data_IF_306281570907
#
_entry.id   IF_306281570907
#
_cell.length_a   1.000
_cell.length_b   1.000
_cell.length_c   1.000
_cell.angle_alpha   90.00
_cell.angle_beta   90.00
_cell.angle_gamma   90.00
#
_symmetry.space_group_name_H-M   'P 1'
#
loop_
_entity.id
_entity.type
_entity.pdbx_description
1 polymer ?
#
# COMPACT_ATOMS: atom_id res chain seq x y z
N UNK A 1 13.42 25.12 -50.01
CA UNK A 1 12.39 24.57 -50.81
C UNK A 1 12.57 23.12 -51.03
N UNK A 2 13.34 22.21 -50.33
CA UNK A 2 13.50 21.06 -50.77
C UNK A 2 13.64 20.51 -49.40
N UNK A 3 12.37 20.49 -48.70
CA UNK A 3 12.33 19.54 -47.61
C UNK A 3 10.99 18.93 -47.42
N UNK A 4 10.72 18.66 -48.57
CA UNK A 4 9.29 17.35 -49.27
C UNK A 4 10.35 16.15 -48.25
N UNK A 5 10.02 16.09 -46.92
CA UNK A 5 10.94 15.28 -46.18
C UNK A 5 11.50 13.62 -46.69
N UNK A 6 12.13 13.33 -46.95
CA UNK A 6 13.15 11.65 -46.55
C UNK A 6 12.41 11.05 -46.24
N UNK A 7 11.59 11.81 -44.81
CA UNK A 7 10.37 10.81 -44.66
C UNK A 7 8.97 10.37 -45.19
N UNK A 8 8.69 10.56 -45.91
CA UNK A 8 6.93 10.52 -47.11
C UNK A 8 7.51 9.80 -48.07
N UNK A 9 9.13 9.83 -48.41
CA UNK A 9 9.61 8.40 -49.63
C UNK A 9 9.81 7.49 -48.68
N UNK A 10 10.06 7.42 -47.28
CA UNK A 10 10.21 6.30 -46.69
C UNK A 10 8.95 5.45 -46.13
N UNK A 11 7.73 6.05 -45.86
CA UNK A 11 6.62 5.95 -45.65
C UNK A 11 5.95 5.73 -46.81
N UNK A 12 5.96 6.10 -47.84
CA UNK A 12 5.55 5.53 -49.31
C UNK A 12 6.19 4.40 -49.72
N UNK A 13 7.55 4.09 -49.56
CA UNK A 13 7.94 2.77 -50.04
C UNK A 13 7.36 1.96 -48.95
N UNK A 14 7.48 2.04 -47.86
CA UNK A 14 7.27 1.27 -46.94
C UNK A 14 5.29 0.31 -47.03
N UNK A 15 4.57 1.39 -47.39
CA UNK A 15 3.22 0.98 -47.56
C UNK A 15 3.14 0.09 -49.02
N UNK A 16 4.21 0.48 -49.95
CA UNK A 16 4.00 -0.47 -51.38
C UNK A 16 4.86 -1.62 -50.82
N UNK A 17 5.80 -1.96 -50.30
CA UNK A 17 6.38 -2.82 -49.85
C UNK A 17 5.61 -3.84 -48.59
N UNK A 18 4.45 -2.91 -47.87
CA UNK A 18 3.48 -3.82 -47.24
C UNK A 18 2.19 -3.96 -47.82
N UNK A 19 1.83 -3.34 -49.06
CA UNK A 19 0.89 -3.83 -50.02
C UNK A 19 1.50 -5.18 -50.55
N UNK A 20 2.49 -5.11 -51.18
CA UNK A 20 3.29 -6.54 -51.70
C UNK A 20 3.32 -7.49 -50.51
N UNK A 21 3.85 -6.99 -49.42
CA UNK A 21 4.17 -8.51 -48.54
C UNK A 21 2.50 -8.97 -48.16
N UNK A 22 1.69 -8.18 -47.71
CA UNK A 22 0.30 -8.97 -47.78
C UNK A 22 -0.18 -9.48 -48.78
N UNK A 23 0.31 -8.88 -50.21
CA UNK A 23 -0.37 -9.80 -51.53
C UNK A 23 1.00 -10.72 -51.60
N UNK A 24 1.90 -11.28 -51.16
CA UNK A 24 2.55 -12.04 -51.15
C UNK A 24 2.85 -13.18 -49.89
N UNK A 25 1.68 -13.29 -49.23
CA UNK A 25 1.34 -13.81 -48.07
C UNK A 25 2.74 -14.35 -47.32
N UNK A 26 3.60 -13.29 -46.90
CA UNK A 26 4.29 -13.33 -46.51
C UNK A 26 4.23 -13.13 -44.86
N UNK A 27 4.33 -13.79 -43.65
CA UNK A 27 4.04 -13.70 -42.67
C UNK A 27 3.91 -12.09 -42.05
N UNK A 28 2.61 -11.80 -42.22
CA UNK A 28 2.52 -10.59 -41.05
C UNK A 28 2.75 -10.09 -40.17
N UNK A 29 3.19 -11.42 -38.98
CA UNK A 29 3.92 -10.72 -37.93
C UNK A 29 5.14 -10.60 -38.11
N UNK A 30 6.05 -11.39 -39.13
CA UNK A 30 7.47 -10.72 -39.53
C UNK A 30 7.40 -9.21 -39.37
N UNK A 31 6.60 -8.80 -40.01
CA UNK A 31 6.72 -7.49 -41.20
C UNK A 31 5.99 -6.58 -39.84
N UNK A 32 5.02 -6.73 -38.41
CA UNK A 32 4.83 -6.09 -37.61
C UNK A 32 5.71 -6.05 -36.35
N UNK A 33 6.59 -7.28 -36.22
CA UNK A 33 7.65 -7.21 -35.37
C UNK A 33 8.43 -6.32 -35.93
N UNK A 34 9.24 -6.36 -37.04
CA UNK A 34 10.00 -5.56 -37.74
C UNK A 34 9.54 -4.05 -37.48
N UNK A 35 8.30 -3.75 -38.18
CA UNK A 35 7.57 -2.14 -37.89
C UNK A 35 7.55 -1.74 -35.90
N UNK A 36 7.57 -3.35 -35.26
CA UNK A 36 7.90 -3.00 -33.69
C UNK A 36 8.85 -2.45 -32.96
N UNK A 37 10.21 -3.45 -33.65
CA UNK A 37 11.49 -3.26 -33.32
C UNK A 37 12.04 -1.58 -34.21
N UNK A 38 11.57 -0.97 -35.05
CA UNK A 38 12.04 0.38 -35.85
C UNK A 38 11.39 1.21 -35.00
N UNK A 39 10.30 0.99 -34.21
CA UNK A 39 9.15 1.91 -33.53
C UNK A 39 8.04 2.61 -34.90
N UNK A 40 8.27 1.87 -35.91
CA UNK A 40 7.04 2.87 -36.87
C UNK A 40 5.48 2.62 -35.89
N UNK A 41 5.75 3.23 -35.42
CA UNK A 41 3.58 2.78 -34.65
C UNK A 41 2.52 3.04 -35.39
N UNK A 42 2.87 4.32 -36.23
CA UNK A 42 1.34 4.62 -37.09
C UNK A 42 1.29 2.94 -38.02
N UNK A 43 2.53 2.16 -38.70
CA UNK A 43 2.29 1.18 -39.44
C UNK A 43 2.18 -0.24 -38.40
N UNK A 44 2.37 -0.10 -37.73
CA UNK A 44 1.82 -0.84 -36.39
C UNK A 44 0.09 -0.91 -36.32
N UNK A 45 -0.58 0.66 -36.06
CA UNK A 45 -1.59 0.67 -36.00
C UNK A 45 -2.29 0.38 -36.99
N UNK A 46 -1.75 0.96 -37.87
CA UNK A 46 -2.69 0.29 -39.52
C UNK A 46 -2.63 -1.33 -39.44
N UNK A 47 -1.37 -2.01 -39.51
CA UNK A 47 -1.50 -3.66 -39.33
C UNK A 47 -2.53 -4.13 -38.12
N UNK A 48 -2.64 -3.90 -37.32
CA UNK A 48 -3.47 -4.17 -36.18
C UNK A 48 -5.17 -3.60 -36.66
N UNK A 49 -5.34 -2.44 -36.99
CA UNK A 49 -6.59 -2.07 -37.62
C UNK A 49 -7.26 -2.77 -38.92
N UNK A 50 -6.03 -3.63 -40.01
CA UNK A 50 -6.31 -4.35 -40.70
C UNK A 50 -6.69 -5.58 -40.25
N UNK A 51 -6.64 -6.22 -38.93
CA UNK A 51 -6.59 -7.18 -38.08
C UNK A 51 -5.72 -8.39 -38.26
N UNK A 52 -4.67 -7.62 -38.47
CA UNK A 52 -3.48 -8.47 -38.11
C UNK A 52 -3.42 -9.01 -36.61
N UNK A 53 -3.11 -10.16 -36.38
CA UNK A 53 -3.26 -11.37 -35.07
C UNK A 53 -2.08 -10.84 -34.72
N UNK A 54 -1.19 -9.98 -33.53
CA UNK A 54 0.07 -9.84 -33.03
C UNK A 54 -0.11 -11.39 -31.68
N UNK A 55 0.14 -12.33 -32.35
CA UNK A 55 0.68 -13.25 -31.09
C UNK A 55 2.21 -13.54 -31.42
N UNK A 56 3.19 -13.43 -30.88
CA UNK A 56 4.81 -13.87 -30.65
C UNK A 56 4.45 -15.50 -30.25
N UNK A 57 4.97 -16.38 -30.58
CA UNK A 57 5.18 -17.35 -30.29
C UNK A 57 6.95 -17.81 -30.04
N UNK A 58 7.53 -19.33 -29.02
CA UNK A 58 8.08 -19.51 -29.19
C UNK A 58 9.52 -18.24 -28.55
N UNK A 59 10.69 -18.73 -29.38
CA UNK A 59 11.68 -17.96 -28.87
C UNK A 59 11.08 -16.24 -29.24
N UNK A 60 10.59 -16.18 -30.10
CA UNK A 60 10.26 -15.18 -30.74
C UNK A 60 9.66 -14.23 -29.86
N UNK A 61 9.02 -14.59 -28.60
CA UNK A 61 8.01 -14.66 -27.83
C UNK A 61 8.71 -13.71 -26.65
N UNK A 62 10.45 -13.99 -26.50
CA UNK A 62 11.54 -13.59 -25.64
C UNK A 62 11.89 -12.20 -26.39
N UNK A 63 12.09 -12.33 -27.31
CA UNK A 63 12.91 -11.15 -28.35
C UNK A 63 12.10 -10.23 -27.98
N UNK A 64 10.77 -10.24 -28.68
CA UNK A 64 9.75 -9.08 -28.06
C UNK A 64 9.40 -8.64 -26.81
N UNK A 65 9.87 -9.14 -26.10
CA UNK A 65 8.98 -8.52 -24.68
C UNK A 65 9.98 -7.14 -24.23
N UNK A 66 10.65 -6.68 -24.41
CA UNK A 66 11.32 -5.26 -24.36
C UNK A 66 10.77 -4.29 -25.59
N UNK A 67 11.24 -4.71 -26.89
CA UNK A 67 10.11 -4.14 -27.78
C UNK A 67 8.66 -3.76 -27.56
N UNK A 68 8.03 -4.76 -27.39
CA UNK A 68 6.28 -4.67 -26.96
C UNK A 68 6.35 -3.62 -25.71
N UNK A 69 6.72 -3.88 -24.57
CA UNK A 69 7.07 -2.85 -23.94
C UNK A 69 7.47 -1.48 -23.89
N UNK A 70 8.49 -1.14 -24.64
CA UNK A 70 8.74 -0.03 -25.35
C UNK A 70 7.32 0.69 -26.02
N UNK A 71 7.04 -0.24 -27.17
CA UNK A 71 6.10 0.24 -28.04
C UNK A 71 4.64 0.78 -27.38
N UNK A 72 4.99 0.38 -25.66
CA UNK A 72 3.69 0.55 -25.84
C UNK A 72 3.64 1.94 -24.62
N UNK A 73 4.80 2.03 -24.09
CA UNK A 73 5.26 3.47 -23.84
C UNK A 73 5.26 4.52 -24.66
N UNK A 74 5.54 4.45 -26.44
CA UNK A 74 5.06 5.20 -27.15
C UNK A 74 3.89 5.63 -27.48
N UNK A 75 3.56 4.42 -27.57
CA UNK A 75 1.71 4.39 -27.82
C UNK A 75 1.07 5.14 -27.10
N UNK A 76 1.64 5.09 -25.45
CA UNK A 76 0.72 5.70 -24.71
C UNK A 76 1.54 7.30 -24.32
N UNK A 77 2.77 7.84 -25.27
CA UNK A 77 3.18 9.40 -25.04
C UNK A 77 2.74 9.97 -26.79
N UNK A 78 2.22 9.18 -27.60
CA UNK A 78 1.43 9.68 -28.83
C UNK A 78 -0.07 9.83 -29.03
N UNK A 79 -0.64 8.96 -27.86
CA UNK A 79 -2.26 9.20 -27.84
C UNK A 79 -2.73 7.97 -28.55
N UNK A 80 -1.89 6.54 -28.90
CA UNK A 80 -2.04 5.62 -29.79
C UNK A 80 -3.32 4.79 -29.08
N UNK A 81 -4.17 5.03 -28.49
CA UNK A 81 -5.41 4.00 -27.63
C UNK A 81 -5.54 2.65 -28.41
N UNK A 82 -5.40 2.37 -29.46
CA UNK A 82 -5.91 0.61 -30.24
C UNK A 82 -4.97 0.28 -29.82
N UNK A 83 -3.73 0.89 -29.95
CA UNK A 83 -2.42 0.43 -30.16
C UNK A 83 -2.20 -0.51 -28.66
N UNK A 84 -2.39 0.54 -27.60
CA UNK A 84 -2.52 0.09 -26.09
C UNK A 84 -3.51 -0.18 -26.05
N UNK A 85 -4.84 -0.56 -26.41
CA UNK A 85 -5.40 -1.73 -26.35
C UNK A 85 -5.03 -3.26 -26.64
N UNK A 86 -4.44 -3.14 -27.87
CA UNK A 86 -3.87 -4.41 -28.73
C UNK A 86 -2.84 -4.92 -27.54
N UNK A 87 -1.72 -4.09 -27.01
CA UNK A 87 -0.37 -4.74 -26.53
C UNK A 87 -0.77 -4.71 -25.08
N UNK A 88 -1.48 -4.17 -24.38
CA UNK A 88 -1.38 -3.84 -22.81
C UNK A 88 -1.66 -5.67 -22.34
N UNK A 89 -2.65 -6.44 -22.95
CA UNK A 89 -2.90 -6.81 -22.10
C UNK A 89 -1.57 -8.66 -22.52
N UNK A 90 -1.36 -8.23 -24.11
CA UNK A 90 0.15 -9.47 -23.78
C UNK A 90 1.13 -9.11 -23.16
N UNK A 91 1.27 -7.28 -22.95
CA UNK A 91 2.87 -7.36 -22.31
C UNK A 91 2.37 -7.60 -20.84
N UNK A 92 1.17 -7.55 -19.75
CA UNK A 92 0.79 -8.77 -19.04
C UNK A 92 1.09 -10.32 -18.45
N UNK A 93 0.45 -10.58 -20.00
CA UNK A 93 0.77 -12.00 -20.06
C UNK A 93 1.79 -12.01 -20.23
N UNK A 94 2.73 -11.31 -21.22
CA UNK A 94 4.39 -11.55 -20.67
C UNK A 94 5.24 -11.00 -19.05
N UNK A 95 4.41 -10.47 -18.19
CA UNK A 95 5.17 -10.20 -17.01
C UNK A 95 4.57 -11.36 -16.28
N UNK A 96 3.12 -11.71 -16.18
CA UNK A 96 2.84 -13.01 -15.76
C UNK A 96 3.57 -14.72 -16.04
N UNK A 97 3.98 -14.90 -17.19
CA UNK A 97 5.00 -15.61 -17.67
C UNK A 97 6.37 -15.69 -17.11
N UNK A 98 6.65 -14.31 -16.38
CA UNK A 98 8.06 -14.17 -16.27
C UNK A 98 8.15 -14.44 -14.76
N UNK A 99 8.83 -15.68 -14.35
CA UNK A 99 9.15 -16.15 -12.81
C UNK A 99 9.27 -14.96 -11.71
N UNK A 100 9.36 -14.79 -10.99
CA UNK A 100 9.87 -13.62 -10.10
C UNK A 100 11.03 -14.45 -9.29
N UNK A 101 11.24 -15.55 -9.40
CA UNK A 101 12.66 -16.14 -8.80
C UNK A 101 14.04 -15.38 -8.35
N UNK A 102 14.03 -15.50 -7.38
CA UNK A 102 15.21 -13.84 -6.76
C UNK A 102 16.76 -14.83 -7.14
N UNK A 103 17.10 -13.54 -8.06
CA UNK A 103 18.71 -13.97 -9.02
C UNK A 103 18.73 -14.45 -10.12
N UNK A 104 17.62 -14.72 -10.60
CA UNK A 104 17.72 -14.88 -12.46
C UNK A 104 17.71 -13.94 -13.33
N UNK A 105 18.04 -14.08 -14.57
CA UNK A 105 18.14 -13.12 -15.52
C UNK A 105 16.63 -12.61 -15.96
N UNK A 106 15.44 -13.61 -15.81
CA UNK A 106 14.03 -13.42 -16.32
C UNK A 106 13.50 -12.62 -14.76
N UNK A 107 14.38 -12.57 -13.82
CA UNK A 107 13.58 -11.64 -12.52
C UNK A 107 14.14 -10.00 -13.29
N UNK A 108 14.90 -9.71 -13.71
CA UNK A 108 15.89 -8.76 -13.99
C UNK A 108 14.84 -8.02 -15.57
N UNK A 109 14.63 -8.93 -16.36
CA UNK A 109 13.63 -8.75 -17.07
C UNK A 109 12.05 -8.34 -16.62
N UNK A 110 11.82 -9.07 -15.75
CA UNK A 110 9.85 -9.05 -15.46
C UNK A 110 9.79 -7.99 -14.69
N UNK A 111 11.53 -7.34 -13.90
CA UNK A 111 11.31 -6.12 -13.23
C UNK A 111 11.22 -4.44 -14.35
N UNK A 112 12.22 -5.03 -15.46
CA UNK A 112 12.17 -4.03 -16.71
C UNK A 112 11.06 -3.56 -17.33
N UNK A 113 10.19 -5.14 -17.62
CA UNK A 113 8.56 -5.21 -17.79
C UNK A 113 7.75 -3.97 -17.24
N UNK A 114 7.93 -4.70 -15.83
CA UNK A 114 6.93 -3.98 -14.96
C UNK A 114 7.17 -2.31 -15.24
N UNK A 115 8.87 -1.97 -15.04
CA UNK A 115 9.05 -0.35 -15.12
C UNK A 115 8.56 0.47 -15.91
N UNK A 116 8.59 -0.33 -17.36
CA UNK A 116 8.18 0.16 -18.75
C UNK A 116 6.46 0.18 -18.30
N UNK A 117 6.16 -0.93 -17.89
CA UNK A 117 4.46 -0.52 -18.15
C UNK A 117 3.83 0.30 -17.15
N UNK A 118 4.71 0.81 -15.90
CA UNK A 118 4.25 2.42 -15.01
C UNK A 118 4.97 3.37 -15.97
N UNK A 119 5.65 2.83 -16.65
CA UNK A 119 6.33 4.31 -17.67
C UNK A 119 5.09 4.78 -18.93
N UNK A 120 4.50 3.85 -19.18
CA UNK A 120 3.49 3.98 -20.17
C UNK A 120 2.52 4.64 -19.49
N UNK A 121 1.69 3.86 -18.30
CA UNK A 121 1.05 4.60 -17.59
C UNK A 121 1.16 6.16 -17.49
N UNK A 122 2.46 6.40 -17.09
CA UNK A 122 2.60 7.48 -16.52
C UNK A 122 2.55 8.57 -17.43
N UNK A 123 3.11 8.20 -18.67
CA UNK A 123 3.32 9.18 -20.20
C UNK A 123 1.53 9.18 -20.78
N UNK A 124 0.40 8.42 -20.75
CA UNK A 124 -0.38 8.15 -20.90
C UNK A 124 -1.01 9.13 -19.65
N UNK A 125 -0.70 9.23 -18.95
CA UNK A 125 -1.64 10.20 -17.68
C UNK A 125 -0.85 11.63 -18.27
N UNK A 126 0.55 11.79 -18.20
CA UNK A 126 1.37 13.11 -17.91
C UNK A 126 0.59 13.76 -19.81
N UNK A 127 0.51 13.51 -20.89
CA UNK A 127 -0.27 13.78 -22.06
C UNK A 127 -1.63 13.96 -21.98
N UNK A 128 -2.20 13.33 -20.88
CA UNK A 128 -3.72 13.65 -20.42
C UNK A 128 -4.48 12.18 -21.19
N UNK A 129 -3.53 11.31 -21.63
CA UNK A 129 -4.48 10.50 -22.62
C UNK A 129 -5.42 9.46 -21.65
N UNK A 130 -6.09 9.81 -20.82
CA UNK A 130 -7.15 9.12 -19.98
C UNK A 130 -7.67 7.88 -20.22
N UNK A 131 -8.23 7.71 -21.53
CA UNK A 131 -8.72 6.52 -21.98
C UNK A 131 -7.68 5.26 -22.14
N UNK A 132 -6.25 5.63 -22.58
CA UNK A 132 -5.02 4.59 -22.76
C UNK A 132 -4.49 4.65 -21.04
N UNK A 133 -4.35 5.32 -20.37
CA UNK A 133 -4.26 4.85 -18.89
C UNK A 133 -5.44 4.34 -18.43
N UNK A 134 -6.66 4.36 -19.31
CA UNK A 134 -7.51 3.39 -18.22
C UNK A 134 -7.25 2.24 -18.74
N UNK A 135 -6.88 1.56 -19.89
CA UNK A 135 -6.82 0.69 -20.61
C UNK A 135 -5.84 -0.24 -20.00
N UNK A 136 -4.55 0.51 -19.56
CA UNK A 136 -3.50 -0.07 -18.96
C UNK A 136 -4.16 -0.30 -17.21
N UNK A 137 -4.37 0.80 -16.42
CA UNK A 137 -5.45 0.68 -15.42
C UNK A 137 -6.10 -1.13 -15.41
N UNK A 138 -6.94 -0.79 -16.42
CA UNK A 138 -8.25 -1.97 -16.07
C UNK A 138 -7.38 -3.86 -16.60
N UNK A 139 -6.46 -3.47 -17.27
CA UNK A 139 -5.61 -4.54 -17.65
C UNK A 139 -4.17 -5.30 -16.44
N UNK A 140 -4.58 -4.58 -15.68
CA UNK A 140 -3.02 -4.80 -14.65
C UNK A 140 -3.60 -4.54 -13.53
N UNK A 141 -2.87 -5.11 -12.56
CA UNK A 141 -3.18 -4.90 -11.10
C UNK A 141 -2.32 -4.07 -10.69
N UNK A 142 -3.00 -3.17 -9.26
CA UNK A 142 -2.61 -1.92 -9.09
C UNK A 142 -1.42 -2.08 -8.61
N UNK A 143 -0.77 -3.30 -7.87
CA UNK A 143 0.73 -3.60 -7.97
C UNK A 143 1.74 -3.52 -8.54
N UNK A 144 1.37 -3.18 -9.81
CA UNK A 144 2.39 -3.25 -11.27
C UNK A 144 2.83 -1.93 -11.45
N UNK A 145 2.21 -0.64 -11.20
CA UNK A 145 2.25 0.12 -11.58
C UNK A 145 2.12 1.10 -10.03
N UNK A 146 2.41 0.77 -8.43
CA UNK A 146 2.15 1.09 -7.68
C UNK A 146 3.20 2.47 -7.55
N UNK A 147 4.98 2.07 -7.94
CA UNK A 147 5.65 3.20 -7.56
C UNK A 147 5.28 4.21 -8.65
N UNK A 148 4.36 3.64 -9.65
CA UNK A 148 4.46 5.16 -10.61
C UNK A 148 3.40 6.48 -10.00
N UNK A 149 2.53 6.16 -8.59
CA UNK A 149 1.56 6.95 -8.50
C UNK A 149 2.43 8.11 -7.53
N UNK A 150 3.38 7.79 -6.68
CA UNK A 150 3.80 9.11 -6.24
C UNK A 150 5.12 9.53 -7.23
N UNK A 151 5.71 8.88 -8.09
CA UNK A 151 5.94 10.24 -9.36
C UNK A 151 5.11 10.87 -10.25
N UNK A 152 3.82 10.10 -10.38
CA UNK A 152 2.69 10.84 -11.22
C UNK A 152 2.29 12.09 -10.32
N UNK A 153 2.06 12.13 -9.15
CA UNK A 153 1.98 13.40 -8.01
C UNK A 153 3.17 14.27 -7.85
N UNK A 154 3.65 13.84 -8.27
CA UNK A 154 5.23 14.79 -7.80
C UNK A 154 5.35 15.59 -9.66
N UNK A 155 5.27 14.96 -10.49
CA UNK A 155 5.00 15.12 -12.07
C UNK A 155 4.12 15.92 -12.12
N UNK A 156 3.06 15.40 -12.13
CA UNK A 156 1.67 16.25 -12.45
C UNK A 156 1.01 17.08 -11.77
N UNK A 157 0.98 18.57 -12.04
CA UNK A 157 0.49 19.17 -11.79
C UNK A 157 -1.16 19.06 -11.61
N UNK A 158 -1.64 18.64 -12.84
CA UNK A 158 -3.17 18.46 -13.37
C UNK A 158 -3.97 18.18 -12.54
N UNK A 159 -4.99 18.50 -12.13
CA UNK A 159 -5.82 18.11 -11.26
C UNK A 159 -6.84 16.85 -12.24
N UNK A 160 -7.19 16.80 -13.37
CA UNK A 160 -7.76 15.46 -13.86
C UNK A 160 -7.02 14.07 -13.89
N UNK A 161 -5.47 14.27 -14.12
CA UNK A 161 -4.69 13.42 -13.64
C UNK A 161 -5.11 12.97 -12.28
N UNK A 162 -5.55 13.48 -11.11
CA UNK A 162 -5.83 12.87 -9.81
C UNK A 162 -6.82 12.48 -10.06
N UNK A 163 -7.71 13.16 -10.58
CA UNK A 163 -9.59 12.76 -10.30
C UNK A 163 -9.47 11.73 -11.21
N UNK A 164 -9.47 11.86 -11.96
CA UNK A 164 -9.07 10.32 -12.93
C UNK A 164 -8.38 9.05 -11.86
N UNK A 165 -7.58 9.05 -11.53
CA UNK A 165 -6.83 8.17 -10.39
C UNK A 165 -7.52 7.95 -9.29
N UNK A 166 -8.03 9.11 -8.78
CA UNK A 166 -9.09 8.99 -7.26
C UNK A 166 -10.21 8.21 -7.62
N UNK A 167 -10.72 8.61 -8.92
CA UNK A 167 -12.32 7.56 -9.18
C UNK A 167 -11.94 6.16 -9.90
N UNK A 168 -11.18 5.97 -10.24
CA UNK A 168 -10.52 4.35 -10.61
C UNK A 168 -10.22 3.63 -9.60
N UNK A 169 -9.72 4.42 -8.58
CA UNK A 169 -8.88 3.69 -6.78
C UNK A 169 -9.66 3.49 -5.65
N UNK A 170 -11.08 4.20 -5.81
CA UNK A 170 -11.57 5.17 -4.72
C UNK A 170 -12.24 3.59 -3.85
N UNK A 171 -12.53 2.51 -4.19
CA UNK A 171 -13.02 1.37 -3.46
C UNK A 171 -11.92 0.23 -3.33
N UNK A 172 -10.45 0.12 -4.10
CA UNK A 172 -9.50 -0.45 -4.63
C UNK A 172 -8.51 -0.80 -3.18
N UNK A 173 -8.57 -1.80 -2.40
CA UNK A 173 -8.07 -2.10 -1.19
C UNK A 173 -6.55 -1.61 -1.43
N UNK A 174 -5.88 -1.13 -2.88
CA UNK A 174 -4.65 -0.60 -2.55
C UNK A 174 -4.41 0.87 -1.60
N UNK A 175 -5.52 1.37 -1.73
CA UNK A 175 -5.28 2.55 -0.33
C UNK A 175 -5.23 1.93 1.12
N UNK A 176 -5.75 0.42 1.17
CA UNK A 176 -5.34 0.31 2.73
C UNK A 176 -4.31 -0.27 2.93
N UNK A 177 -3.30 -1.29 1.98
CA UNK A 177 -2.53 -1.89 2.00
C UNK A 177 -1.07 -0.61 1.66
N UNK A 178 -1.15 -0.02 1.06
CA UNK A 178 -0.64 1.45 1.07
C UNK A 178 -0.74 3.07 1.29
N UNK A 179 -1.41 2.47 1.97
CA UNK A 179 -1.58 3.85 3.12
C UNK A 179 -0.41 4.97 3.50
N UNK A 180 0.78 4.54 3.53
CA UNK A 180 2.05 5.58 3.53
C UNK A 180 1.57 6.55 1.75
N UNK A 181 1.69 5.94 1.08
CA UNK A 181 1.19 6.58 -0.37
C UNK A 181 0.15 7.87 -0.44
N UNK A 182 -1.23 7.42 0.54
CA UNK A 182 -2.14 7.57 0.30
C UNK A 182 -1.90 9.49 1.32
N UNK A 183 -0.98 9.22 2.40
CA UNK A 183 -0.38 10.29 3.36
C UNK A 183 0.41 10.75 2.83
N UNK A 184 1.92 10.47 1.69
CA UNK A 184 2.34 10.82 0.77
C UNK A 184 1.74 12.27 0.09
N UNK A 185 0.60 11.83 -0.46
CA UNK A 185 0.22 12.45 -1.73
C UNK A 185 -0.49 13.65 -0.94
N UNK A 186 -1.41 13.59 0.15
CA UNK A 186 -1.97 14.20 1.23
C UNK A 186 -1.07 15.20 1.71
N UNK A 187 0.18 14.84 2.14
CA UNK A 187 1.14 15.69 2.98
C UNK A 187 1.37 16.37 1.24
N UNK A 188 1.98 16.22 0.39
CA UNK A 188 2.00 16.84 -1.07
C UNK A 188 1.32 17.72 -1.59
N UNK A 189 0.02 17.63 -1.22
CA UNK A 189 -1.00 18.64 -1.67
C UNK A 189 -0.95 19.52 -0.88
N UNK A 190 -0.90 19.42 0.63
CA UNK A 190 -0.64 20.41 1.24
C UNK A 190 0.43 21.48 0.96
N UNK A 191 1.69 20.86 1.30
CA UNK A 191 3.05 21.14 0.78
C UNK A 191 3.08 22.46 -0.29
N UNK A 192 1.94 22.07 -1.25
CA UNK A 192 2.07 22.93 -2.22
C UNK A 192 0.38 23.11 -2.39
N UNK A 193 -0.26 23.59 -1.74
CA UNK A 193 -1.23 24.43 -1.56
C UNK A 193 -2.37 24.16 -2.10
N UNK A 194 -2.52 23.36 -2.38
CA UNK A 194 -3.73 22.27 -3.50
C UNK A 194 -4.78 21.69 -2.79
N UNK A 195 -5.83 23.08 -2.50
CA UNK A 195 -7.08 22.61 -1.69
C UNK A 195 -8.10 21.57 -2.68
N UNK A 196 -7.91 22.06 -3.64
CA UNK A 196 -9.14 21.08 -5.07
C UNK A 196 -8.06 19.30 -5.28
N UNK A 197 -7.21 19.08 -4.86
CA UNK A 197 -6.45 18.00 -4.82
C UNK A 197 -6.74 17.21 -3.29
N UNK A 198 -6.80 17.57 -2.41
CA UNK A 198 -6.50 17.33 -0.83
C UNK A 198 -8.18 17.05 -1.03
N UNK A 199 -9.33 17.53 -1.73
CA UNK A 199 -10.78 17.92 -1.90
C UNK A 199 -10.91 16.37 -1.86
N UNK A 200 -10.94 16.24 -2.95
CA UNK A 200 -10.89 14.79 -4.20
C UNK A 200 -10.24 13.66 -2.72
N UNK A 201 -8.85 14.48 -2.17
CA UNK A 201 -8.33 13.04 -1.51
C UNK A 201 -9.01 12.53 -0.51
N UNK A 202 -9.44 13.47 0.45
CA UNK A 202 -10.43 13.41 1.30
C UNK A 202 -12.00 12.47 1.47
N UNK A 203 -12.35 12.76 -0.17
CA UNK A 203 -13.47 13.00 -0.55
C UNK A 203 -13.93 10.91 -0.72
N UNK A 204 -12.22 10.64 -0.96
CA UNK A 204 -12.36 8.73 -0.51
C UNK A 204 -13.00 8.24 0.61
N UNK A 205 -13.27 8.18 1.93
CA UNK A 205 -13.74 8.52 3.01
C UNK A 205 -12.77 7.09 3.37
N UNK A 206 -11.48 7.22 2.70
CA UNK A 206 -9.88 5.80 3.24
C UNK A 206 -9.87 6.63 4.52
N UNK A 207 -8.99 6.01 4.86
CA UNK A 207 -8.50 6.16 6.98
C UNK A 207 -6.84 7.19 5.86
N UNK A 208 -6.74 8.12 6.45
CA UNK A 208 -5.40 8.69 6.41
C UNK A 208 -4.88 7.63 7.78
N UNK A 209 -3.52 7.15 7.30
CA UNK A 209 -2.51 6.70 8.59
C UNK A 209 -2.15 7.52 9.72
N UNK A 210 -1.66 7.15 11.07
CA UNK A 210 -0.82 7.24 11.92
C UNK A 210 0.45 7.60 11.03
N UNK A 211 0.87 7.49 10.27
CA UNK A 211 2.68 7.26 9.61
C UNK A 211 2.95 6.35 9.88
N UNK A 212 2.70 4.62 9.85
CA UNK A 212 2.99 3.09 10.00
C UNK A 212 2.34 2.28 9.09
N UNK A 213 1.44 3.17 8.23
CA UNK A 213 -0.21 2.12 7.99
C UNK A 213 -1.12 1.47 8.64
N UNK A 214 -0.98 1.99 9.89
CA UNK A 214 -2.34 1.56 10.72
C UNK A 214 -3.50 2.77 10.44
N UNK A 215 -4.62 2.00 10.34
CA UNK A 215 -5.54 3.10 10.08
C UNK A 215 -5.46 3.96 11.74
N UNK A 216 -5.89 5.62 11.41
CA UNK A 216 -6.03 5.76 13.08
C UNK A 216 -6.86 5.60 13.92
N UNK A 217 -7.68 4.36 13.43
CA UNK A 217 -9.04 4.42 14.45
C UNK A 217 -8.56 2.48 14.42
N UNK A 218 -7.34 1.78 14.84
CA UNK A 218 -7.18 1.59 15.20
C UNK A 218 -6.77 1.44 16.57
N UNK A 219 -7.42 1.36 17.40
CA UNK A 219 -6.74 1.43 19.31
C UNK A 219 -6.15 -0.43 19.50
N UNK A 220 -4.70 -0.45 18.59
CA UNK A 220 -4.09 -2.15 19.27
C UNK A 220 -3.46 -1.44 20.93
N UNK A 221 -4.56 -1.96 21.63
CA UNK A 221 -3.97 -1.51 23.15
C UNK A 221 -2.49 -1.91 23.44
N UNK A 222 -1.86 -1.65 22.77
CA UNK A 222 0.05 -2.47 23.17
C UNK A 222 0.49 -1.46 22.26
N UNK A 223 1.19 -0.04 22.23
CA UNK A 223 2.66 0.14 21.96
C UNK A 223 3.07 0.71 23.03
N UNK A 224 3.75 0.64 23.67
CA UNK A 224 5.06 1.25 24.34
C UNK A 224 5.28 2.62 25.28
N UNK A 225 5.29 2.82 26.31
CA UNK A 225 6.18 3.58 26.86
C UNK A 225 7.23 4.12 26.67
N UNK A 226 6.96 4.99 25.34
CA UNK A 226 7.72 6.24 25.43
C UNK A 226 7.51 7.76 24.57
N UNK A 227 7.59 8.85 25.26
CA UNK A 227 6.27 10.07 24.86
C UNK A 227 6.76 10.47 23.53
N UNK A 228 7.13 9.55 22.29
CA UNK A 228 7.12 10.55 20.84
C UNK A 228 5.63 10.70 20.58
N UNK A 229 4.73 11.64 20.60
CA UNK A 229 3.71 11.39 20.46
C UNK A 229 3.86 11.25 18.56
N UNK A 230 2.90 10.33 18.19
CA UNK A 230 2.99 10.09 16.80
C UNK A 230 2.02 11.19 16.40
N UNK A 231 2.33 12.14 15.93
CA UNK A 231 1.22 13.42 15.13
C UNK A 231 1.00 12.18 13.79
N UNK A 232 -0.01 12.08 13.70
CA UNK A 232 -0.57 11.86 12.56
C UNK A 232 -0.09 12.60 11.46
N UNK A 233 0.01 11.86 10.33
CA UNK A 233 0.62 12.76 8.83
C UNK A 233 0.15 14.24 8.90
N UNK A 234 -1.11 13.94 9.21
CA UNK A 234 -1.99 14.80 8.53
C UNK A 234 -2.37 15.88 9.55
N UNK A 235 -2.02 15.71 10.89
CA UNK A 235 -1.94 16.48 12.17
C UNK A 235 -0.76 17.43 11.81
N UNK A 236 0.26 17.17 11.36
CA UNK A 236 1.82 17.81 10.74
C UNK A 236 1.08 18.39 9.66
N UNK A 237 0.81 18.10 9.03
CA UNK A 237 0.32 18.65 7.94
C UNK A 237 -0.58 20.09 7.69
N UNK A 238 -1.33 19.93 8.97
CA UNK A 238 -2.35 20.99 9.01
C UNK A 238 -1.54 21.66 9.67
N UNK A 239 -0.64 21.48 10.68
CA UNK A 239 -0.29 22.95 11.24
C UNK A 239 0.98 23.41 10.79
N UNK A 240 1.50 22.45 9.26
CA UNK A 240 2.28 23.45 8.36
C UNK A 240 1.42 24.28 7.36
N UNK A 241 0.14 23.28 6.55
CA UNK A 241 -0.66 24.45 6.17
C UNK A 241 -0.86 25.68 7.03
N UNK A 242 -1.26 26.02 8.03
CA UNK A 242 -2.01 27.08 9.26
C UNK A 242 -0.22 27.48 9.26
N UNK A 243 1.01 27.54 9.35
CA UNK A 243 2.11 28.12 9.71
C UNK A 243 2.19 28.88 8.18
N UNK A 244 2.04 28.47 7.04
CA UNK A 244 2.04 29.11 5.68
C UNK A 244 1.11 30.10 5.38
N UNK A 245 -0.23 29.83 5.84
CA UNK A 245 -0.98 30.90 5.56
C UNK A 245 -2.51 30.07 4.36
N UNK A 246 -1.84 28.68 4.48
CA UNK A 246 -3.29 28.51 3.35
C UNK A 246 -4.30 28.21 3.61
N UNK A 247 -5.48 29.37 3.95
CA UNK A 247 -6.41 29.09 4.10
C UNK A 247 -7.47 28.22 3.90
N UNK A 248 -7.47 27.61 2.06
CA UNK A 248 -8.30 26.89 1.64
C UNK A 248 -7.91 25.52 1.97
N UNK A 249 -6.71 25.13 2.18
CA UNK A 249 -6.28 23.70 2.38
C UNK A 249 -6.82 23.62 4.31
N UNK A 250 -6.62 24.83 4.96
CA UNK A 250 -7.45 24.49 6.05
C UNK A 250 -8.96 24.30 6.38
N UNK A 251 -8.83 25.05 5.53
CA UNK A 251 -10.64 24.73 5.18
C UNK A 251 -11.35 23.31 4.80
N UNK A 252 -10.39 22.84 3.82
CA UNK A 252 -10.69 21.54 3.42
C UNK A 252 -10.43 20.99 4.16
N UNK A 253 -9.73 20.40 5.07
CA UNK A 253 -9.12 19.51 6.21
C UNK A 253 -10.05 19.95 7.17
N UNK A 254 -11.25 20.82 8.09
CA UNK A 254 -11.54 20.43 8.92
C UNK A 254 -12.87 20.54 8.02
N UNK A 255 -13.61 21.33 6.88
CA UNK A 255 -14.50 20.62 6.59
C UNK A 255 -14.73 19.13 5.95
N UNK A 256 -14.05 18.53 6.09
CA UNK A 256 -13.51 17.17 5.71
C UNK A 256 -14.25 16.28 7.11
N UNK A 257 -14.20 16.27 8.55
CA UNK A 257 -14.96 16.40 9.59
C UNK A 257 -13.90 14.89 9.74
N UNK A 258 -12.58 14.77 9.33
CA UNK A 258 -11.53 14.13 9.94
C UNK A 258 -10.86 14.29 11.59
N UNK A 259 -10.61 13.63 11.91
CA UNK A 259 -10.37 14.02 13.23
C UNK A 259 -8.77 14.72 13.38
N UNK A 260 -9.24 16.22 13.40
CA UNK A 260 -7.60 16.93 13.59
C UNK A 260 -7.69 17.23 15.17
N UNK A 261 -7.65 16.50 16.00
CA UNK A 261 -7.85 16.85 17.49
C UNK A 261 -7.68 15.79 18.47
N UNK A 262 -8.71 15.13 18.24
CA UNK A 262 -9.63 14.12 18.96
C UNK A 262 -8.88 13.27 20.10
N UNK A 263 -7.15 12.48 19.46
CA UNK A 263 -6.98 12.31 20.97
C UNK A 263 -5.72 12.92 21.55
N UNK A 264 -5.07 12.67 22.56
CA UNK A 264 -3.69 13.30 23.27
C UNK A 264 -2.73 13.55 22.55
N UNK A 265 -2.95 12.93 21.42
CA UNK A 265 -1.72 13.16 20.22
C UNK A 265 -2.27 14.17 19.49
N UNK A 266 -3.78 13.79 18.91
CA UNK A 266 -3.92 15.04 17.82
C UNK A 266 -4.31 16.45 18.89
N UNK A 267 -4.57 16.31 19.76
CA UNK A 267 -4.90 18.00 20.77
C UNK A 267 -3.49 18.35 20.19
N UNK A 268 -2.47 18.01 20.42
CA UNK A 268 -0.87 18.91 20.26
C UNK A 268 -0.98 19.24 18.64
N UNK A 269 -1.80 18.74 17.81
CA UNK A 269 -1.51 19.04 16.06
C UNK A 269 -2.62 20.73 16.52
N UNK A 270 -3.93 20.07 16.72
CA UNK A 270 -4.56 21.69 16.86
C UNK A 270 -3.87 22.90 17.24
N UNK A 271 -3.39 22.87 18.58
CA UNK A 271 -2.50 23.96 19.76
C UNK A 271 -1.67 24.27 19.00
N UNK A 272 -0.74 23.30 17.80
CA UNK A 272 0.51 23.98 17.25
C UNK A 272 -0.01 24.41 16.22
N UNK A 273 -1.25 24.06 15.00
CA UNK A 273 -1.50 24.83 14.09
C UNK A 273 -1.83 26.09 14.10
N UNK A 274 -2.35 26.36 15.75
CA UNK A 274 -3.14 27.33 15.94
C UNK A 274 -1.54 28.78 16.55
N UNK A 275 -0.30 27.86 17.34
CA UNK A 275 0.65 28.87 17.47
C UNK A 275 1.67 28.87 16.21
N UNK A 276 1.54 27.93 15.40
CA UNK A 276 2.47 28.25 14.65
C UNK A 276 1.71 29.21 13.50
N UNK A 277 0.02 29.32 13.73
CA UNK A 277 -0.66 30.61 12.50
C UNK A 277 -0.63 31.91 13.00
N UNK A 278 -0.58 31.66 14.70
CA UNK A 278 -0.26 32.78 15.18
C UNK A 278 0.71 33.65 14.76
N UNK A 279 1.90 33.02 15.11
CA UNK A 279 3.87 33.07 15.02
C UNK A 279 3.65 34.00 13.73
N UNK A 280 3.27 33.16 12.46
CA UNK A 280 2.91 33.62 11.47
C UNK A 280 2.47 35.19 10.86
N UNK A 281 1.38 35.23 12.06
CA UNK A 281 0.80 36.53 11.44
C UNK A 281 -0.26 36.30 11.32
N UNK A 282 -0.81 34.49 10.66
CA UNK A 282 -1.80 34.39 9.93
C UNK A 282 -3.54 34.74 10.33
N UNK A 283 -3.78 35.83 11.00
CA UNK A 283 -4.79 36.05 11.53
C UNK A 283 -6.35 35.56 10.94
N UNK A 284 -6.52 35.05 10.02
CA UNK A 284 -7.97 34.54 9.31
C UNK A 284 -7.74 32.99 9.67
N UNK A 285 -6.44 32.37 9.88
CA UNK A 285 -6.48 31.01 10.03
C UNK A 285 -6.65 30.61 11.33
N UNK A 286 -6.70 31.49 12.40
CA UNK A 286 -6.38 31.70 13.98
C UNK A 286 -8.04 32.33 14.12
N UNK A 287 -8.43 32.45 13.22
CA UNK A 287 -9.99 32.69 13.43
C UNK A 287 -11.07 31.34 12.59
N UNK A 288 -10.24 30.81 11.60
CA UNK A 288 -11.21 29.94 11.03
C UNK A 288 -10.61 28.53 11.81
N UNK A 289 -9.65 28.55 12.57
CA UNK A 289 -9.41 26.94 13.73
C UNK A 289 -10.19 27.57 14.89
N UNK A 290 -10.75 28.96 15.34
CA UNK A 290 -11.59 29.26 16.90
C UNK A 290 -12.77 29.50 16.47
N UNK A 291 -13.15 29.06 15.08
CA UNK A 291 -14.52 29.09 14.87
C UNK A 291 -14.67 27.62 14.54
N UNK A 292 -13.98 26.72 14.30
CA UNK A 292 -14.11 25.43 14.15
C UNK A 292 -14.02 24.92 15.73
N UNK A 293 -15.27 24.51 16.73
CA UNK A 293 -15.27 23.86 17.12
C UNK A 293 -14.96 22.54 16.82
N UNK A 294 -14.03 22.09 17.66
CA UNK A 294 -13.81 20.47 17.52
C UNK A 294 -14.60 19.73 17.39
N UNK A 295 -15.15 18.98 16.17
CA UNK A 295 -16.95 18.00 16.16
C UNK A 295 -16.11 17.21 17.12
N UNK A 296 -17.29 17.25 18.53
CA UNK A 296 -16.60 16.32 19.38
C UNK A 296 -17.23 14.66 19.03
N UNK A 297 -16.41 14.35 18.27
CA UNK A 297 -16.82 12.84 18.21
C UNK A 297 -16.00 12.35 19.72
N UNK A 298 -16.90 11.29 20.33
CA UNK A 298 -16.77 11.11 21.72
C UNK A 298 -17.20 11.90 23.34
N UNK A 299 -18.30 12.51 22.89
CA UNK A 299 -18.74 11.72 24.59
C UNK A 299 -18.67 10.14 25.04
N UNK A 300 -17.82 9.93 26.75
CA UNK A 300 -17.07 8.82 26.73
C UNK A 300 -18.44 7.70 26.66
N UNK A 301 -18.07 6.37 26.55
CA UNK A 301 -18.57 5.32 27.42
C UNK A 301 -19.47 4.91 26.06
N UNK A 302 -19.22 3.75 25.64
CA UNK A 302 -19.52 2.50 24.74
C UNK A 302 -20.18 2.03 23.26
N UNK A 303 -19.39 1.41 22.72
CA UNK A 303 -19.53 0.74 21.41
C UNK A 303 -19.11 1.60 19.77
N UNK A 304 -17.81 1.05 19.51
CA UNK A 304 -17.52 1.13 18.13
C UNK A 304 -18.18 -0.14 17.45
N UNK A 305 -19.53 0.10 17.13
CA UNK A 305 -20.44 -0.49 15.84
C UNK A 305 -21.26 0.24 15.24
N UNK A 306 -20.85 1.11 14.45
CA UNK A 306 -21.61 1.44 13.08
C UNK A 306 -21.09 2.21 12.19
N UNK A 307 -20.27 1.46 11.35
CA UNK A 307 -19.72 2.24 9.95
C UNK A 307 -20.31 1.58 8.86
N UNK A 308 -21.29 1.40 8.81
CA UNK A 308 -22.24 0.45 7.53
C UNK A 308 -23.34 0.53 7.71
N UNK A 309 -23.67 2.15 7.23
CA UNK A 309 -25.13 1.86 6.09
C UNK A 309 -25.25 3.52 6.09
N UNK A 310 -25.15 3.80 4.43
CA UNK A 310 -26.28 4.85 4.43
C UNK A 310 -26.41 6.26 4.95
N UNK A 311 -26.17 7.13 3.95
CA UNK A 311 -26.92 8.16 4.40
C UNK A 311 -27.93 8.56 4.48
N UNK A 312 -28.43 9.69 5.15
CA UNK A 312 -29.37 10.90 5.27
C UNK A 312 -29.79 11.90 6.37
N UNK A 313 -30.36 12.83 5.60
CA UNK A 313 -30.62 14.18 6.96
C UNK A 313 -31.66 14.27 7.33
N UNK A 314 -30.78 15.20 8.57
CA UNK A 314 -31.69 16.47 9.67
C UNK A 314 -32.91 15.17 10.23
N UNK A 315 -32.64 15.87 11.82
CA UNK A 315 -33.75 16.35 13.11
C UNK A 315 -33.92 15.98 13.80
N UNK A 316 -34.01 16.18 15.39
CA UNK A 316 -35.00 16.12 16.53
C UNK A 316 -35.00 15.26 17.10
N UNK A 317 -34.60 15.22 18.65
CA UNK A 317 -35.44 14.85 19.94
C UNK A 317 -35.70 13.50 20.39
N UNK A 318 -35.16 12.93 21.52
CA UNK A 318 -35.93 12.35 22.98
C UNK A 318 -35.47 11.00 22.87
N UNK A 319 -35.77 10.44 24.18
CA UNK A 319 -35.86 9.42 24.59
C UNK A 319 -34.72 7.64 24.88
N UNK A 320 -34.63 7.48 25.78
CA UNK A 320 -33.94 6.16 26.02
C UNK A 320 -34.94 5.88 27.30
N UNK A 321 -34.81 4.20 27.98
CA UNK A 321 -34.77 3.66 28.87
C UNK A 321 -33.83 3.05 28.72
N UNK A 322 -32.63 2.68 29.63
CA UNK A 322 -31.83 1.69 30.21
C UNK A 322 -32.23 0.33 30.82
N UNK A 323 -31.55 -0.55 29.60
CA UNK A 323 -31.34 -2.38 30.39
C UNK A 323 -29.84 -2.76 30.44
N UNK A 324 -29.28 -2.46 31.60
CA UNK A 324 -27.72 -3.39 31.67
C UNK A 324 -28.06 -4.87 31.54
N UNK A 325 -26.70 -5.28 30.66
CA UNK A 325 -26.82 -6.51 30.57
C UNK A 325 -24.87 -6.56 30.89
N UNK A 326 -24.67 -7.60 31.60
CA UNK A 326 -23.16 -7.98 32.26
C UNK A 326 -22.85 -8.97 31.07
N UNK A 327 -21.95 -8.71 30.30
CA UNK A 327 -20.83 -9.91 29.49
C UNK A 327 -19.60 -9.89 30.35
N UNK A 328 -19.28 -11.14 30.39
CA UNK A 328 -18.08 -11.85 30.72
C UNK A 328 -17.09 -11.68 29.71
N UNK A 329 -16.06 -11.24 29.51
CA UNK A 329 -14.70 -11.20 28.88
C UNK A 329 -14.29 -12.20 28.48
N UNK A 330 -14.37 -12.62 27.11
CA UNK A 330 -13.70 -13.49 26.83
C UNK A 330 -12.03 -13.26 26.25
N UNK A 331 -11.37 -14.17 26.77
CA UNK A 331 -9.49 -14.34 27.01
C UNK A 331 -9.06 -14.40 25.72
N UNK A 332 -8.17 -13.19 24.98
CA UNK A 332 -7.48 -14.17 23.82
C UNK A 332 -6.83 -15.28 23.59
N UNK A 333 -6.54 -16.05 23.07
CA UNK A 333 -6.12 -17.41 23.16
C UNK A 333 -4.49 -17.54 23.16
N UNK A 334 -4.16 -16.41 22.26
CA UNK A 334 -2.34 -16.10 22.59
C UNK A 334 -1.97 -15.70 24.07
N UNK A 335 -2.98 -15.09 25.18
CA UNK A 335 -3.02 -15.05 26.49
C UNK A 335 -2.70 -16.36 27.02
N UNK A 336 -3.76 -16.86 26.70
CA UNK A 336 -3.77 -18.28 27.36
C UNK A 336 -2.58 -19.05 27.17
N UNK A 337 -2.44 -19.21 25.41
CA UNK A 337 -0.95 -19.66 24.94
C UNK A 337 0.38 -19.11 26.28
N UNK A 338 0.20 -17.84 26.61
CA UNK A 338 1.59 -17.58 26.78
C UNK A 338 1.57 -17.49 28.42
N UNK A 339 0.07 -18.08 28.92
CA UNK A 339 0.21 -18.05 30.48
C UNK A 339 0.47 -19.82 30.88
N UNK A 340 0.60 -20.66 29.98
CA UNK A 340 0.75 -21.99 29.92
C UNK A 340 2.16 -22.34 29.84
N UNK A 341 3.03 -21.54 28.58
CA UNK A 341 4.21 -21.40 28.36
C UNK A 341 5.00 -20.78 29.44
N UNK A 342 4.62 -19.44 30.61
CA UNK A 342 5.03 -19.39 31.52
C UNK A 342 5.34 -19.86 32.87
N UNK A 343 3.78 -20.94 32.89
CA UNK A 343 3.78 -21.76 33.86
C UNK A 343 4.86 -22.97 33.82
N UNK A 344 5.26 -23.55 32.94
CA UNK A 344 5.63 -24.71 32.82
C UNK A 344 7.65 -24.30 32.03
N UNK A 345 7.75 -23.37 31.63
CA UNK A 345 9.12 -22.91 31.56
C UNK A 345 9.67 -21.89 32.67
N UNK A 346 8.81 -21.25 33.47
CA UNK A 346 8.78 -20.32 34.79
C UNK A 346 9.12 -19.61 34.61
N UNK A 347 8.98 -19.25 32.96
CA UNK A 347 9.24 -16.78 32.29
C UNK A 347 8.11 -16.63 31.90
N UNK A 348 8.09 -15.33 32.06
CA UNK A 348 7.12 -14.82 31.79
C UNK A 348 7.49 -14.18 30.19
N UNK A 349 6.43 -15.01 29.04
CA UNK A 349 6.74 -13.99 27.93
C UNK A 349 6.00 -13.75 27.57
N UNK A 350 5.64 -13.36 25.98
CA UNK A 350 4.62 -12.94 25.24
C UNK A 350 4.86 -13.27 24.36
N UNK A 351 3.47 -13.91 23.38
CA UNK A 351 3.44 -14.72 22.19
C UNK A 351 2.42 -13.89 21.45
N UNK A 352 2.85 -13.33 19.79
CA UNK A 352 2.26 -13.12 18.72
C UNK A 352 2.25 -14.03 17.57
N UNK A 353 1.26 -13.73 17.42
CA UNK A 353 0.49 -14.53 15.72
C UNK A 353 1.07 -14.31 14.97
N UNK A 354 0.88 -14.02 13.57
CA UNK A 354 1.68 -13.74 12.70
C UNK A 354 0.77 -14.74 11.45
N UNK A 355 -0.90 -14.31 10.82
CA UNK A 355 -1.50 -15.41 10.74
C UNK A 355 -0.64 -15.79 9.21
N UNK A 356 -0.52 -17.01 8.79
CA UNK A 356 -0.09 -17.92 7.84
C UNK A 356 1.85 -17.72 7.98
N UNK A 357 2.06 -17.23 8.45
CA UNK A 357 3.83 -17.31 8.57
C UNK A 357 4.21 -18.25 9.40
N UNK A 358 4.44 -16.81 10.63
CA UNK A 358 5.29 -17.88 11.78
C UNK A 358 4.41 -17.23 12.99
N UNK A 359 4.33 -18.03 13.97
CA UNK A 359 4.63 -17.58 15.51
C UNK A 359 6.00 -16.97 16.33
N UNK A 360 5.47 -16.12 17.24
CA UNK A 360 6.72 -15.31 17.69
C UNK A 360 6.68 -15.63 19.27
N UNK A 361 7.48 -16.14 19.82
CA UNK A 361 7.46 -15.86 21.89
C UNK A 361 8.69 -15.11 22.11
N UNK A 362 8.39 -13.80 22.69
CA UNK A 362 9.57 -12.76 23.12
C UNK A 362 9.56 -13.41 24.85
N UNK A 363 10.91 -13.35 25.30
CA UNK A 363 11.38 -13.32 26.31
C UNK A 363 11.80 -12.34 27.27
N UNK A 364 11.82 -12.00 28.11
CA UNK A 364 12.20 -10.67 28.85
C UNK A 364 14.09 -10.79 28.69
N UNK A 365 14.39 -9.48 28.23
CA UNK A 365 15.88 -8.53 28.22
C UNK A 365 16.56 -9.60 28.95
N UNK A 366 16.50 -9.66 30.25
CA UNK A 366 17.63 -10.70 30.85
C UNK A 366 17.45 -12.71 30.50
N UNK A 367 16.87 -12.45 29.67
CA UNK A 367 16.93 -14.14 29.45
C UNK A 367 18.26 -14.16 28.44
N UNK A 368 19.18 -15.35 28.95
CA UNK A 368 20.61 -15.60 28.01
C UNK A 368 20.19 -16.85 26.99
N UNK A 369 21.57 -16.42 25.87
CA UNK A 369 20.91 -17.33 24.87
C UNK A 369 21.18 -18.88 24.91
N UNK A 370 22.23 -19.11 26.62
CA UNK A 370 22.44 -20.59 26.41
C UNK A 370 20.27 -20.78 27.28
N UNK A 371 20.02 -19.83 27.77
CA UNK A 371 18.46 -20.35 28.69
C UNK A 371 17.49 -20.29 27.48
N UNK A 372 17.52 -19.41 26.23
CA UNK A 372 16.87 -19.46 24.97
C UNK A 372 16.54 -20.20 24.40
N UNK A 373 17.95 -21.16 23.95
CA UNK A 373 18.47 -22.42 23.53
C UNK A 373 17.48 -23.67 24.39
N UNK A 374 17.54 -23.38 25.74
CA UNK A 374 17.45 -24.19 26.40
C UNK A 374 15.65 -24.56 26.31
N UNK A 375 14.80 -23.08 26.28
CA UNK A 375 13.47 -23.10 25.69
C UNK A 375 12.85 -23.59 24.71
N UNK A 376 13.49 -23.35 23.65
CA UNK A 376 13.57 -23.74 22.11
C UNK A 376 13.57 -25.29 22.74
N UNK A 377 14.57 -25.69 22.90
CA UNK A 377 14.18 -27.66 23.09
C UNK A 377 13.65 -28.07 23.86
N UNK A 378 12.86 -26.94 24.94
CA UNK A 378 11.98 -27.61 25.48
C UNK A 378 10.01 -27.50 24.68
N UNK A 379 10.19 -26.74 23.81
CA UNK A 379 9.06 -25.95 23.16
C UNK A 379 9.04 -26.97 22.30
N UNK A 380 10.57 -27.46 21.42
CA UNK A 380 10.37 -28.51 20.78
C UNK A 380 9.97 -29.67 21.18
N UNK A 381 10.12 -30.42 22.03
CA UNK A 381 9.63 -31.58 22.94
C UNK A 381 8.10 -31.54 23.43
N UNK A 382 8.08 -30.17 23.23
CA UNK A 382 6.22 -30.27 23.85
C UNK A 382 5.36 -30.04 22.29
N UNK A 383 5.84 -29.50 21.05
CA UNK A 383 5.23 -29.23 20.22
C UNK A 383 5.22 -29.80 19.05
N UNK A 384 6.87 -30.32 18.84
CA UNK A 384 6.80 -31.00 18.00
C UNK A 384 7.11 -30.96 16.77
N UNK A 385 7.67 -29.19 16.64
CA UNK A 385 8.08 -28.49 15.50
C UNK A 385 9.67 -27.95 15.65
N UNK A 386 9.92 -27.39 14.61
CA UNK A 386 11.39 -26.58 14.65
C UNK A 386 11.13 -25.35 15.02
N UNK A 387 11.97 -25.17 15.97
CA UNK A 387 12.54 -23.76 16.74
C UNK A 387 13.38 -23.12 16.47
N UNK A 388 13.39 -21.42 15.54
CA UNK A 388 15.07 -21.19 15.25
C UNK A 388 15.00 -19.83 16.62
N UNK A 389 15.59 -20.35 17.35
CA UNK A 389 16.10 -19.44 18.67
C UNK A 389 16.84 -17.81 18.36
N UNK A 390 16.31 -16.84 18.26
CA UNK A 390 16.77 -15.30 17.84
C UNK A 390 17.67 -15.29 18.98
N UNK A 391 19.01 -15.29 19.61
CA UNK A 391 19.22 -14.30 20.49
C UNK A 391 19.95 -12.80 20.35
N UNK A 392 19.18 -12.17 21.27
CA UNK A 392 19.46 -10.58 20.80
C UNK A 392 21.06 -10.56 21.21
N UNK A 393 21.87 -10.00 19.95
CA UNK A 393 22.89 -9.55 19.92
C UNK A 393 23.17 -8.26 20.90
N UNK A 394 24.47 -8.23 20.98
CA UNK A 394 25.01 -7.03 21.93
C UNK A 394 24.52 -5.74 21.42
N UNK A 395 24.66 -5.48 20.11
CA UNK A 395 23.62 -4.32 19.56
C UNK A 395 22.35 -4.51 19.80
N UNK A 396 21.34 -5.49 19.40
CA UNK A 396 19.71 -5.88 19.89
C UNK A 396 19.60 -5.69 21.18
N UNK A 397 20.29 -5.56 21.76
CA UNK A 397 20.22 -5.42 23.52
C UNK A 397 20.41 -3.52 23.72
N UNK A 398 21.19 -3.33 23.32
CA UNK A 398 20.88 -1.66 23.21
C UNK A 398 19.98 -1.04 22.53
N UNK A 399 18.97 -1.71 21.23
CA UNK A 399 18.42 -1.23 20.91
C UNK A 399 16.66 -1.64 21.66
N UNK A 400 17.10 -2.37 22.95
CA UNK A 400 15.95 -2.85 24.04
C UNK A 400 14.93 -4.27 22.76
N UNK A 401 15.77 -4.84 21.97
CA UNK A 401 14.86 -5.96 21.39
C UNK A 401 15.01 -7.50 21.95
N UNK A 402 14.12 -7.42 22.38
CA UNK A 402 14.03 -8.90 23.08
C UNK A 402 14.20 -9.93 22.52
N UNK A 403 14.90 -11.01 23.03
CA UNK A 403 15.05 -12.53 22.45
C UNK A 403 13.87 -12.86 22.18
N UNK A 404 13.73 -13.52 21.14
CA UNK A 404 12.82 -14.35 20.05
C UNK A 404 12.86 -15.30 19.84
N UNK A 405 12.10 -16.09 19.91
CA UNK A 405 11.71 -17.62 19.73
C UNK A 405 10.67 -17.59 18.18
N UNK A 406 11.01 -17.68 16.62
CA UNK A 406 10.06 -18.34 15.94
C UNK A 406 9.89 -19.67 16.16
N UNK A 407 8.61 -20.09 15.59
CA UNK A 407 7.84 -20.95 15.38
C UNK A 407 7.50 -21.23 13.56
N UNK A 408 7.84 -22.14 13.03
CA UNK A 408 7.49 -22.38 11.82
C UNK A 408 6.02 -22.26 11.74
N UNK A 409 5.66 -22.61 10.56
CA UNK A 409 3.68 -22.71 10.70
C UNK A 409 2.83 -22.08 11.63
N UNK A 410 1.84 -21.76 10.90
CA UNK A 410 1.06 -20.53 11.53
C UNK A 410 0.04 -21.41 12.91
N UNK A 411 -0.31 -20.56 13.85
CA UNK A 411 -1.65 -21.08 14.94
C UNK A 411 -2.61 -21.64 14.58
N UNK A 412 -2.65 -21.98 13.08
CA UNK A 412 -3.83 -22.74 12.70
C UNK A 412 -4.38 -23.58 13.81
N UNK A 413 -3.79 -24.41 14.82
CA UNK A 413 -4.01 -25.47 15.58
C UNK A 413 -3.57 -24.88 16.73
N UNK A 414 -4.17 -23.55 17.20
CA UNK A 414 -3.68 -23.50 18.35
C UNK A 414 -5.01 -24.27 19.83
N UNK A 415 -5.89 -24.85 19.29
CA UNK A 415 -6.44 -25.58 19.89
C UNK A 415 -5.95 -27.26 20.25
N UNK A 416 -5.27 -27.56 18.98
CA UNK A 416 -4.12 -28.60 19.22
C UNK A 416 -3.14 -28.31 20.26
N UNK A 417 -2.52 -27.79 20.34
CA UNK A 417 -1.46 -26.68 21.24
C UNK A 417 -1.50 -26.56 22.77
N UNK A 418 -2.66 -26.00 22.66
CA UNK A 418 -3.53 -25.70 24.06
C UNK A 418 -4.02 -27.09 24.93
N UNK A 419 -4.68 -28.07 23.66
CA UNK A 419 -4.78 -29.46 24.16
C UNK A 419 -3.24 -30.26 24.37
N UNK A 420 -2.41 -30.36 23.91
CA UNK A 420 -1.34 -30.94 24.48
C UNK A 420 -0.18 -30.51 25.15
N UNK A 421 -0.39 -29.02 26.02
CA UNK A 421 -0.25 -28.17 26.91
C UNK A 421 -1.15 -28.77 28.20
N UNK A 422 -2.23 -29.14 27.90
CA UNK A 422 -3.02 -29.39 29.22
C UNK A 422 -3.10 -30.78 29.00
N UNK A 423 -2.75 -31.74 28.39
CA UNK A 423 -2.38 -33.07 28.66
C UNK A 423 -1.60 -33.58 29.04
N UNK A 424 -0.42 -32.95 29.40
CA UNK A 424 0.87 -32.84 29.91
C UNK A 424 0.99 -32.80 31.55
N UNK A 425 1.52 -33.92 32.38
CA UNK A 425 1.54 -34.34 33.50
C UNK A 425 2.02 -32.46 34.33
N UNK A 426 1.69 -32.66 35.18
CA UNK A 426 2.51 -31.46 35.94
C UNK A 426 3.68 -31.91 36.68
N UNK A 427 4.90 -30.44 35.89
CA UNK A 427 6.84 -31.17 36.41
C UNK A 427 6.01 -31.27 37.72
N UNK A 428 6.68 -32.66 38.02
CA UNK A 428 6.39 -33.17 39.43
C UNK A 428 7.76 -32.24 40.03
N UNK A 429 7.82 -31.24 41.50
CA UNK A 429 9.11 -30.68 41.85
C UNK A 429 9.66 -31.34 42.43
N UNK A 430 10.65 -31.70 41.50
CA UNK A 430 11.99 -32.04 41.74
C UNK A 430 13.13 -31.96 41.06
N UNK A 431 13.60 -31.06 41.26
CA UNK A 431 14.94 -30.37 40.93
C UNK A 431 15.33 -29.29 41.83
N UNK A 432 15.81 -28.75 42.76
CA UNK A 432 16.64 -28.28 43.60
C UNK A 432 18.23 -28.96 43.30
N UNK A 433 19.19 -28.19 42.99
CA UNK A 433 20.58 -28.45 42.55
C UNK A 433 20.62 -28.09 44.59
N UNK A 434 20.86 -28.98 45.34
CA UNK A 434 22.09 -28.06 46.53
C UNK A 434 22.97 -27.87 46.07
N UNK A 435 23.78 -26.29 46.11
CA UNK A 435 24.41 -25.88 46.58
C UNK A 435 24.78 -24.49 46.89
#
# INVERSE_FOLDING_TARGET
MFSVSINIIKKEMSLKAIGEAIRLNQPLNEFMIAAFREGYIDIVQYLIEVGVPFAPQGAEKMALRLPTANLLVSAAHNGYGRVAQTLCPILIQMITETKSDILTPECELHYQLRGLLREAFCEAIYNQYFDIAKIIFDCTRLTDIDTGFRELFERTKDIKAIEFFVSNTKNHKYWDIKSENFDYMVGCAIRNNRADVLKLLLSTEKPISDGIGRPIYQNDGESDQCGNVIYSKLGEAFAKAAENGFVDVVQVILDSGRPVGTNSACKSCLTDALRKAAKSGHRRIVEIIKSHEPVSIFTSENHCSLFGSSAASSRSLLDFPSTASVTTREIPKEEIVAGFIAEKLGVKCTVSNIPSMFASIKFPLTTSAVQLSTYARQLESIIGTVYEAQSSDAFSIQLGLAPKIRVEGGFSDLDAIIKKLQDMPNPVSSICPKN
#
